data_IF_224975570291
#
_entry.id   IF_224975570291
#
_cell.length_a   1.000
_cell.length_b   1.000
_cell.length_c   1.000
_cell.angle_alpha   90.00
_cell.angle_beta   90.00
_cell.angle_gamma   90.00
#
_symmetry.space_group_name_H-M   'P 1'
#
loop_
_entity.id
_entity.type
_entity.pdbx_description
1 polymer ?
#
# COMPACT_ATOMS: atom_id res chain seq x y z
N UNK A 1 -9.38 3.99 -18.03
CA UNK A 1 -8.42 3.73 -16.87
C UNK A 1 -9.00 2.03 -17.34
N UNK A 2 -7.72 1.16 -17.18
CA UNK A 2 -8.70 -0.43 -16.84
C UNK A 2 -8.79 -0.40 -15.66
N UNK A 3 -10.24 -1.22 -15.15
CA UNK A 3 -10.75 -1.25 -13.62
C UNK A 3 -10.69 -2.94 -13.96
N UNK A 4 -10.24 -3.37 -14.34
CA UNK A 4 -9.38 -5.02 -14.07
C UNK A 4 -8.75 -5.42 -13.82
N UNK A 5 -8.96 -6.60 -12.27
CA UNK A 5 -7.58 -7.09 -11.90
C UNK A 5 -6.41 -7.47 -12.89
N UNK A 6 -5.28 -7.63 -12.41
CA UNK A 6 -4.00 -7.71 -13.38
C UNK A 6 -4.28 -9.51 -13.84
N UNK A 7 -3.89 -9.64 -15.03
CA UNK A 7 -3.51 -10.93 -15.27
C UNK A 7 -2.85 -11.79 -15.03
N UNK A 8 -2.39 -13.22 -14.92
CA UNK A 8 -1.56 -14.29 -14.36
C UNK A 8 -0.24 -13.65 -15.41
N UNK A 9 -0.20 -13.39 -16.32
CA UNK A 9 1.21 -12.80 -17.16
C UNK A 9 1.93 -11.58 -16.66
N UNK A 10 0.40 -10.38 -16.25
CA UNK A 10 0.94 -9.41 -16.25
C UNK A 10 1.35 -9.01 -14.45
N UNK A 11 0.89 -9.90 -13.70
CA UNK A 11 1.28 -10.51 -12.24
C UNK A 11 2.74 -11.09 -12.19
N UNK A 12 3.09 -12.14 -13.10
CA UNK A 12 4.14 -12.61 -13.75
C UNK A 12 5.35 -11.68 -13.93
N UNK A 13 4.85 -10.85 -14.91
CA UNK A 13 5.80 -9.69 -15.02
C UNK A 13 6.27 -8.49 -14.39
N UNK A 14 5.42 -8.33 -13.55
CA UNK A 14 5.32 -7.63 -12.36
C UNK A 14 6.41 -8.04 -11.46
N UNK A 15 5.79 -9.15 -10.81
CA UNK A 15 7.17 -9.70 -9.98
C UNK A 15 8.60 -10.09 -10.44
N UNK A 16 9.06 -10.06 -12.04
CA UNK A 16 10.15 -10.35 -12.09
C UNK A 16 10.30 -8.84 -12.39
N UNK A 17 9.88 -7.98 -12.75
CA UNK A 17 10.68 -6.61 -12.74
C UNK A 17 10.94 -5.84 -11.46
N UNK A 18 9.81 -6.35 -10.06
CA UNK A 18 10.47 -6.13 -8.97
C UNK A 18 11.85 -6.89 -8.51
N UNK A 19 11.89 -7.76 -8.42
CA UNK A 19 13.06 -8.48 -8.41
C UNK A 19 14.55 -8.22 -9.24
N UNK A 20 13.94 -7.74 -10.49
CA UNK A 20 15.19 -7.74 -11.35
C UNK A 20 15.55 -6.17 -11.18
N UNK A 21 14.96 -5.28 -10.74
CA UNK A 21 15.14 -3.97 -10.63
C UNK A 21 14.91 -3.24 -8.71
N UNK A 22 14.87 -4.12 -8.39
CA UNK A 22 15.15 -4.01 -6.75
C UNK A 22 16.52 -4.13 -5.88
N UNK A 23 16.37 -4.08 -5.13
CA UNK A 23 17.45 -4.10 -3.81
C UNK A 23 17.09 -4.85 -2.93
N UNK A 24 18.12 -5.05 -1.90
CA UNK A 24 18.03 -5.64 -0.33
C UNK A 24 16.92 -5.09 0.30
N UNK A 25 17.13 -3.66 -0.03
CA UNK A 25 15.95 -2.93 0.53
C UNK A 25 14.62 -2.38 0.04
N UNK A 26 14.21 -3.20 -1.09
CA UNK A 26 13.13 -2.90 -2.45
C UNK A 26 11.66 -3.97 -1.43
N UNK A 27 11.07 -3.84 -2.11
CA UNK A 27 9.95 -4.81 -1.83
C UNK A 27 10.17 -5.53 -3.39
N UNK A 28 10.44 -6.88 -3.11
CA UNK A 28 11.13 -7.93 -4.05
C UNK A 28 10.04 -9.07 -4.87
N UNK A 29 8.65 -8.59 -4.54
CA UNK A 29 8.07 -9.86 -5.29
C UNK A 29 6.26 -9.32 -4.68
N UNK A 30 5.33 -10.54 -5.68
CA UNK A 30 4.54 -9.29 -5.71
C UNK A 30 3.15 -10.35 -4.59
N UNK A 31 4.13 -11.23 -3.85
CA UNK A 31 3.25 -11.09 -2.52
C UNK A 31 3.61 -9.93 -1.45
N UNK A 32 4.66 -9.70 -1.70
CA UNK A 32 5.51 -8.74 -0.33
C UNK A 32 4.85 -7.17 -1.04
N UNK A 33 4.40 -7.02 -2.44
CA UNK A 33 3.87 -6.12 -2.74
C UNK A 33 2.64 -6.06 -2.66
N UNK A 34 1.32 -6.83 -2.78
CA UNK A 34 -0.17 -7.22 -2.29
C UNK A 34 -0.03 -6.81 -0.98
N UNK A 35 0.39 -7.21 -0.16
CA UNK A 35 0.49 -7.04 1.09
C UNK A 35 0.92 -5.73 1.69
N UNK A 36 1.92 -4.78 1.21
CA UNK A 36 2.40 -3.44 1.04
C UNK A 36 1.35 -2.30 0.91
N UNK A 37 1.01 -2.90 -0.53
CA UNK A 37 -1.06 -1.81 -0.98
C UNK A 37 -1.65 -2.19 -0.10
N UNK A 38 -2.22 -3.38 -0.03
CA UNK A 38 -2.97 -3.43 0.60
C UNK A 38 -2.63 -2.94 2.64
N UNK A 39 -1.85 -2.47 3.28
CA UNK A 39 -1.89 -1.71 4.19
C UNK A 39 -1.79 -0.24 3.27
N UNK A 40 -1.63 0.32 2.54
CA UNK A 40 -1.42 1.51 2.07
C UNK A 40 -2.61 1.76 1.81
N UNK A 41 -3.83 1.37 1.08
CA UNK A 41 -4.97 1.57 0.76
C UNK A 41 -5.86 1.34 2.17
N UNK A 42 -5.45 0.79 3.10
CA UNK A 42 -6.57 0.43 4.46
C UNK A 42 -5.86 1.58 4.91
N UNK A 43 -4.87 2.06 5.51
CA UNK A 43 -4.18 3.12 6.57
C UNK A 43 -5.22 4.27 6.89
N UNK A 44 -4.79 4.64 7.79
CA UNK A 44 -5.59 6.07 8.52
C UNK A 44 -5.71 7.23 7.56
N UNK A 45 -4.56 7.05 6.68
CA UNK A 45 -4.45 8.68 5.70
C UNK A 45 -4.41 7.73 4.19
N UNK A 46 -4.42 8.39 3.18
CA UNK A 46 -4.15 8.34 2.14
C UNK A 46 -2.81 8.95 1.25
N UNK A 47 -1.62 7.41 1.10
CA UNK A 47 -0.17 7.86 0.93
C UNK A 47 -0.53 7.92 -0.47
N UNK A 48 0.37 9.00 -1.13
CA UNK A 48 0.82 9.76 -2.30
C UNK A 48 1.47 8.99 -2.81
N UNK A 49 1.48 8.63 -4.20
CA UNK A 49 2.48 7.58 -5.32
C UNK A 49 3.64 8.48 -5.05
N UNK A 50 4.00 9.69 -4.43
CA UNK A 50 5.20 10.38 -4.44
C UNK A 50 6.13 9.51 -3.27
N UNK A 51 5.31 9.44 -2.63
CA UNK A 51 5.65 9.02 -0.92
C UNK A 51 5.97 7.39 -1.31
N UNK A 52 5.00 6.90 -1.85
CA UNK A 52 5.00 5.35 -1.71
C UNK A 52 6.16 4.65 -2.51
N UNK A 53 5.87 5.25 -4.31
CA UNK A 53 7.00 4.93 -5.00
C UNK A 53 8.77 4.72 -4.42
N UNK A 54 9.06 5.82 -3.77
CA UNK A 54 10.46 5.77 -3.69
C UNK A 54 11.01 4.74 -2.57
N UNK A 55 9.93 4.19 -1.64
CA UNK A 55 10.30 3.36 -1.04
C UNK A 55 9.55 1.91 -1.38
N UNK A 56 8.77 1.81 -2.39
CA UNK A 56 9.08 0.60 -3.02
C UNK A 56 10.16 0.09 -3.57
N UNK A 57 11.22 1.33 -3.97
CA UNK A 57 12.41 0.93 -4.60
C UNK A 57 13.26 0.72 -3.34
N UNK A 58 12.80 0.74 -2.37
CA UNK A 58 14.37 0.92 -1.46
C UNK A 58 14.93 1.97 -1.23
N UNK A 59 14.53 3.64 -1.61
CA UNK A 59 14.59 4.62 -1.89
C UNK A 59 15.54 4.66 -2.88
N UNK A 60 16.19 3.65 -3.80
CA UNK A 60 17.02 4.02 -4.62
C UNK A 60 16.03 3.89 -5.99
N UNK A 61 16.17 4.76 -7.12
CA UNK A 61 15.05 4.91 -8.33
C UNK A 61 15.67 3.87 -8.84
N UNK A 62 14.80 2.74 -9.49
CA UNK A 62 15.00 1.88 -10.52
C UNK A 62 15.44 2.32 -11.73
N UNK A 63 16.41 1.46 -12.62
CA UNK A 63 16.87 1.84 -13.88
C UNK A 63 16.39 0.72 -14.87
N UNK A 64 15.50 1.58 -15.38
CA UNK A 64 14.61 0.75 -16.51
C UNK A 64 15.69 0.66 -17.49
N UNK A 65 15.23 -0.64 -19.06
CA UNK A 65 15.71 -0.79 -20.18
C UNK A 65 15.05 0.29 -21.11
N UNK A 66 13.80 0.94 -20.91
CA UNK A 66 13.01 1.38 -21.83
C UNK A 66 12.31 2.20 -20.91
N UNK A 67 12.07 3.33 -21.87
CA UNK A 67 10.99 4.19 -21.03
C UNK A 67 9.38 3.33 -21.17
N UNK A 68 8.98 2.99 -21.91
CA UNK A 68 8.05 1.89 -22.57
C UNK A 68 7.66 1.11 -21.43
N UNK A 69 9.12 0.21 -20.95
CA UNK A 69 8.92 -0.67 -19.74
C UNK A 69 8.68 -0.17 -18.09
N UNK A 70 9.30 1.31 -18.32
CA UNK A 70 8.65 2.09 -17.17
C UNK A 70 7.16 2.71 -16.98
N UNK A 71 7.00 2.68 -17.77
CA UNK A 71 5.24 3.22 -18.03
C UNK A 71 5.07 1.92 -17.99
N UNK A 72 4.94 0.55 -18.21
CA UNK A 72 4.73 -0.28 -18.30
C UNK A 72 4.05 -0.89 -16.88
N UNK A 73 5.69 -0.97 -15.98
CA UNK A 73 5.64 -1.34 -14.61
C UNK A 73 4.68 -0.52 -14.52
N UNK A 74 4.61 0.90 -13.69
CA UNK A 74 3.94 1.60 -13.19
C UNK A 74 2.85 1.79 -13.18
N UNK A 75 2.30 1.38 -14.69
CA UNK A 75 0.62 1.51 -15.16
C UNK A 75 -0.18 -0.06 -14.17
N UNK A 76 1.17 -0.76 -14.13
CA UNK A 76 0.54 -1.84 -13.19
C UNK A 76 0.46 -1.96 -12.27
N UNK A 77 1.45 -1.82 -11.20
CA UNK A 77 1.72 -0.90 -9.91
C UNK A 77 0.30 -0.22 -9.41
N UNK A 78 0.16 0.41 -10.27
CA UNK A 78 -1.54 1.90 -10.25
C UNK A 78 -2.37 0.79 -10.31
N UNK A 79 -2.63 0.06 -11.12
CA UNK A 79 -3.81 -0.86 -11.40
C UNK A 79 -3.97 -1.99 -10.23
N UNK A 80 -2.92 -2.60 -9.78
CA UNK A 80 -2.72 -3.55 -8.67
C UNK A 80 -3.49 -2.53 -7.53
N UNK A 81 -2.72 -1.87 -7.28
CA UNK A 81 -3.48 -0.99 -6.01
C UNK A 81 -4.68 -0.45 -6.08
N UNK A 82 -5.40 -0.04 -7.09
CA UNK A 82 -6.47 0.40 -7.45
C UNK A 82 -7.56 -0.93 -7.07
N UNK A 83 -6.96 -1.77 -7.84
CA UNK A 83 -8.08 -3.05 -7.66
C UNK A 83 -8.35 -3.31 -6.21
N UNK A 84 -7.22 -3.97 -5.29
CA UNK A 84 -7.70 -4.04 -3.99
C UNK A 84 -8.14 -2.84 -2.90
N UNK A 85 -7.96 -2.03 -3.43
CA UNK A 85 -8.81 -0.31 -3.13
C UNK A 85 -10.21 -0.50 -3.21
N UNK A 86 -10.33 -1.08 -4.58
CA UNK A 86 -11.63 -1.14 -4.86
C UNK A 86 -12.62 -2.12 -4.15
N UNK A 87 -11.82 -3.50 -4.35
CA UNK A 87 -12.23 -4.64 -3.68
C UNK A 87 -12.58 -4.49 -2.32
N UNK A 88 -11.65 -4.16 -1.28
CA UNK A 88 -11.84 -3.85 -0.26
C UNK A 88 -13.28 -2.69 0.29
N UNK A 89 -13.12 -2.10 -0.49
CA UNK A 89 -14.15 -0.96 -0.68
C UNK A 89 -15.81 -1.34 -0.75
N UNK A 90 -15.87 -1.92 -1.85
CA UNK A 90 -17.25 -2.43 -2.33
C UNK A 90 -17.36 -3.90 -2.39
N UNK A 91 -16.82 -4.70 -2.00
CA UNK A 91 -16.60 -6.25 -2.13
C UNK A 91 -15.70 -7.09 -0.99
N UNK A 92 -15.49 -6.24 0.14
CA UNK A 92 -14.52 -6.95 0.79
C UNK A 92 -14.14 -8.58 1.03
N UNK A 93 -15.52 -9.11 1.02
CA UNK A 93 -15.80 -10.52 1.57
C UNK A 93 -15.15 -11.72 0.41
N UNK A 94 -15.15 -11.11 -1.03
CA UNK A 94 -14.31 -11.43 -1.89
C UNK A 94 -12.24 -10.82 -2.20
N UNK A 95 -11.84 -10.10 -1.03
CA UNK A 95 -10.65 -10.01 -0.50
C UNK A 95 -10.06 -11.03 -0.45
N UNK A 96 -9.17 -11.70 -1.85
CA UNK A 96 -8.03 -12.59 -1.57
C UNK A 96 -6.45 -11.90 -1.62
N UNK A 97 -5.57 -12.34 -0.39
CA UNK A 97 -4.36 -11.69 -0.60
C UNK A 97 -3.45 -12.87 -1.94
N UNK A 98 -2.25 -12.46 -2.47
CA UNK A 98 -2.03 -13.41 -3.34
C UNK A 98 -0.55 -13.94 -2.06
N UNK A 99 -0.89 -15.09 -1.69
CA UNK A 99 0.20 -15.56 -1.19
C UNK A 99 0.54 -16.96 -2.00
N UNK A 100 2.12 -16.36 -1.48
CA UNK A 100 3.53 -17.72 -1.97
C UNK A 100 2.28 -19.02 -1.96
N UNK A 101 2.47 -20.39 -2.90
CA UNK A 101 2.27 -21.72 -2.43
C UNK A 101 3.55 -22.23 -2.39
N UNK A 102 4.32 -23.14 -1.14
CA UNK A 102 5.15 -23.80 -1.33
C UNK A 102 4.89 -25.22 -1.46
N UNK A 103 6.02 -26.31 -1.63
CA UNK A 103 5.53 -27.63 -1.19
C UNK A 103 6.46 -28.35 0.40
N UNK A 104 5.90 -28.52 1.39
CA UNK A 104 6.77 -29.17 2.56
C UNK A 104 6.20 -30.54 2.56
N UNK A 105 6.84 -31.71 2.27
CA UNK A 105 7.16 -32.90 2.28
C UNK A 105 5.98 -33.83 1.53
N UNK A 106 5.71 -33.25 0.28
CA UNK A 106 5.00 -33.61 -0.36
C UNK A 106 3.13 -33.02 -0.26
N UNK A 107 3.26 -31.79 0.64
CA UNK A 107 2.35 -30.90 0.38
C UNK A 107 2.30 -29.59 0.16
N UNK A 108 0.96 -29.01 -0.39
CA UNK A 108 1.02 -28.03 -0.43
C UNK A 108 1.37 -27.12 1.22
N UNK A 109 1.88 -25.79 1.14
CA UNK A 109 1.85 -24.93 2.26
C UNK A 109 2.04 -23.67 1.66
N UNK A 110 0.92 -23.06 2.37
CA UNK A 110 0.64 -21.85 1.75
C UNK A 110 1.73 -20.74 2.98
N UNK A 111 2.60 -19.84 2.14
CA UNK A 111 3.59 -18.85 2.52
C UNK A 111 3.04 -17.67 2.72
N UNK A 112 3.06 -17.18 4.20
CA UNK A 112 2.40 -15.68 3.97
C UNK A 112 3.37 -14.68 4.63
N UNK A 113 4.38 -15.11 4.50
CA UNK A 113 5.60 -14.06 5.60
C UNK A 113 5.89 -13.12 4.53
N UNK A 114 6.21 -13.14 3.54
CA UNK A 114 6.77 -11.94 2.31
C UNK A 114 5.17 -11.10 2.25
N UNK A 115 3.84 -11.48 2.26
CA UNK A 115 2.94 -10.62 1.95
C UNK A 115 3.01 -9.45 3.36
N UNK A 116 3.07 -10.67 4.95
CA UNK A 116 2.75 -9.76 6.15
C UNK A 116 3.49 -8.91 6.24
N UNK A 117 5.54 -9.19 5.23
CA UNK A 117 6.06 -8.36 5.77
C UNK A 117 5.94 -7.18 5.01
N UNK A 118 5.48 -6.96 3.62
CA UNK A 118 4.60 -6.10 2.73
C UNK A 118 4.03 -5.37 3.42
N UNK A 119 2.72 -6.19 4.26
CA UNK A 119 1.87 -5.40 5.11
C UNK A 119 2.15 -4.23 6.05
N UNK A 120 3.49 -5.14 7.17
CA UNK A 120 3.98 -4.01 8.04
C UNK A 120 5.09 -2.98 7.34
N UNK A 121 5.69 -3.09 6.18
CA UNK A 121 5.88 -1.85 5.72
C UNK A 121 5.19 -1.06 5.49
N UNK A 122 4.39 -1.10 4.58
CA UNK A 122 3.14 -0.04 4.76
C UNK A 122 2.23 0.55 5.76
N UNK A 123 2.62 -0.44 6.74
CA UNK A 123 1.99 0.00 7.92
C UNK A 123 3.07 1.53 8.88
N UNK A 124 4.03 0.86 8.64
CA UNK A 124 5.22 2.04 9.01
C UNK A 124 5.40 2.76 8.24
N UNK A 125 5.43 2.82 7.10
CA UNK A 125 5.25 4.16 5.79
C UNK A 125 3.98 4.78 6.35
N UNK A 126 2.87 4.17 6.53
CA UNK A 126 1.54 4.91 6.75
C UNK A 126 1.62 5.68 8.21
N UNK A 127 2.73 5.28 8.91
CA UNK A 127 2.82 5.86 10.10
C UNK A 127 1.64 5.69 10.91
N UNK A 128 0.93 4.32 11.18
CA UNK A 128 -0.51 3.95 11.72
C UNK A 128 0.21 4.39 13.56
N UNK A 129 -1.32 4.70 13.77
CA UNK A 129 -0.89 4.80 15.40
C UNK A 129 -1.69 3.86 16.43
N UNK A 130 -1.29 3.48 17.57
CA UNK A 130 -1.70 2.78 18.13
C UNK A 130 -3.37 2.30 18.02
N UNK A 131 -3.32 1.30 17.57
CA UNK A 131 -4.62 0.62 17.55
C UNK A 131 -5.40 0.46 18.88
N UNK A 132 -6.75 0.34 19.32
CA UNK A 132 -7.49 -0.45 19.94
C UNK A 132 -8.01 -1.83 20.01
N UNK A 133 -8.24 -2.34 21.01
CA UNK A 133 -8.64 -3.40 20.62
C UNK A 133 -10.43 -3.51 20.00
N UNK A 134 -10.47 -4.83 19.17
CA UNK A 134 -9.64 -6.22 18.88
C UNK A 134 -9.05 -5.37 17.95
N UNK A 135 -8.74 -4.47 17.00
CA UNK A 135 -7.72 -4.09 15.60
C UNK A 135 -6.65 -4.47 16.35
N UNK A 136 -5.77 -4.13 17.19
CA UNK A 136 -4.62 -4.36 17.54
C UNK A 136 -3.83 -6.06 17.88
N UNK A 137 -5.00 -6.82 18.17
CA UNK A 137 -4.75 -8.01 17.85
C UNK A 137 -5.29 -8.38 16.24
N UNK A 138 -5.72 -8.06 15.42
CA UNK A 138 -5.30 -8.30 14.41
C UNK A 138 -4.24 -7.70 13.39
N UNK A 139 -3.57 -6.87 13.97
CA UNK A 139 -2.77 -6.37 12.96
C UNK A 139 -1.06 -7.04 14.06
N UNK A 140 -1.77 -7.38 14.92
CA UNK A 140 -0.10 -8.34 15.97
C UNK A 140 -0.35 -9.75 15.35
N UNK A 141 -1.50 -9.82 14.68
CA UNK A 141 -1.77 -11.49 14.21
C UNK A 141 -0.86 -11.41 12.31
N UNK A 142 -0.97 -10.52 12.16
CA UNK A 142 0.12 -10.06 10.67
C UNK A 142 1.14 -10.10 11.11
N UNK A 143 1.33 -8.98 11.93
CA UNK A 143 2.98 -8.71 12.55
C UNK A 143 4.01 -9.65 13.25
N UNK A 144 2.81 -10.95 13.68
CA UNK A 144 3.88 -12.22 14.04
C UNK A 144 4.81 -12.77 13.24
N UNK A 145 4.20 -12.39 11.62
CA UNK A 145 4.85 -13.19 10.51
C UNK A 145 5.27 -12.02 9.72
N UNK A 146 5.30 -10.81 9.68
CA UNK A 146 5.61 -9.35 8.92
C UNK A 146 6.42 -9.18 9.81
N UNK A 147 7.24 -9.65 11.14
CA UNK A 147 8.71 -8.50 11.73
C UNK A 147 9.55 -9.86 12.47
N UNK A 148 10.84 -9.31 11.54
CA UNK A 148 11.72 -10.55 11.65
C UNK A 148 12.28 -10.70 13.54
N UNK A 149 11.41 -9.73 14.55
CA UNK A 149 11.82 -10.15 15.57
C UNK A 149 11.13 -10.95 16.53
N UNK A 150 10.11 -11.40 15.74
CA UNK A 150 8.45 -12.48 16.09
C UNK A 150 9.10 -13.78 15.68
N UNK A 151 9.95 -14.46 14.57
CA UNK A 151 10.28 -15.66 13.71
C UNK A 151 10.54 -16.51 14.63
N UNK A 152 10.89 -16.34 16.16
CA UNK A 152 11.53 -17.18 17.37
C UNK A 152 9.90 -17.87 17.61
N UNK A 153 9.10 -17.03 17.56
CA UNK A 153 7.74 -17.51 17.98
C UNK A 153 7.17 -18.26 16.87
N UNK A 154 7.32 -18.39 15.81
CA UNK A 154 7.05 -19.47 14.88
C UNK A 154 7.94 -20.39 14.71
N UNK A 155 8.80 -20.86 15.37
CA UNK A 155 9.26 -21.58 15.33
C UNK A 155 8.89 -22.89 16.31
N UNK A 156 8.82 -24.30 15.22
CA UNK A 156 8.24 -25.71 15.79
C UNK A 156 6.48 -25.55 15.87
N UNK A 157 6.34 -24.62 14.99
CA UNK A 157 4.68 -24.87 14.85
C UNK A 157 4.43 -26.07 13.98
N UNK A 158 3.79 -26.85 14.03
CA UNK A 158 2.76 -27.78 13.55
C UNK A 158 1.64 -27.03 12.29
N UNK A 159 1.86 -28.20 10.91
CA UNK A 159 1.25 -27.44 10.20
C UNK A 159 0.26 -27.26 10.51
N UNK A 160 -1.25 -27.64 11.44
CA UNK A 160 -1.98 -27.66 11.78
C UNK A 160 -2.40 -25.77 11.96
N UNK A 161 -1.07 -25.88 13.13
CA UNK A 161 -0.86 -24.33 13.69
C UNK A 161 -0.53 -23.46 12.97
N UNK A 162 0.06 -23.93 11.74
CA UNK A 162 0.55 -22.91 10.78
C UNK A 162 -0.70 -22.57 9.46
N UNK A 163 -1.20 -23.62 9.29
CA UNK A 163 -2.84 -23.45 8.50
C UNK A 163 -3.93 -22.42 9.46
N UNK A 164 -3.22 -22.48 10.56
CA UNK A 164 -4.54 -21.68 11.51
C UNK A 164 -4.57 -20.37 11.57
N UNK A 165 -2.90 -20.14 11.61
CA UNK A 165 -2.60 -18.43 10.94
C UNK A 165 -2.79 -18.27 9.63
N UNK A 166 -2.05 -18.70 8.83
CA UNK A 166 -2.60 -18.35 7.44
C UNK A 166 -4.64 -17.60 7.44
N UNK A 167 -5.19 -18.62 8.18
CA UNK A 167 -6.32 -18.33 7.73
C UNK A 167 -7.08 -17.01 8.30
N UNK A 168 -6.12 -16.71 9.64
CA UNK A 168 -6.51 -15.26 9.90
C UNK A 168 -6.02 -14.17 9.53
N UNK A 169 -4.97 -14.18 8.32
CA UNK A 169 -4.38 -13.08 7.98
C UNK A 169 -5.34 -12.15 6.98
N UNK A 170 -6.07 -12.80 5.82
CA UNK A 170 -7.12 -12.17 5.27
C UNK A 170 -8.31 -11.11 6.15
N UNK A 171 -9.13 -12.06 7.51
CA UNK A 171 -9.53 -11.32 7.49
C UNK A 171 -9.10 -10.13 9.01
N UNK A 172 -7.99 -10.50 9.10
CA UNK A 172 -7.52 -9.26 10.02
C UNK A 172 -7.27 -8.23 9.12
N UNK A 173 -6.60 -8.03 7.74
CA UNK A 173 -6.27 -7.11 6.89
C UNK A 173 -7.48 -6.70 6.50
N UNK A 174 -8.88 -7.33 6.14
CA UNK A 174 -10.08 -6.69 5.90
C UNK A 174 -10.66 -5.70 7.10
N UNK A 175 -10.74 -6.37 8.33
CA UNK A 175 -11.17 -6.10 9.54
C UNK A 175 -10.30 -4.29 9.62
N UNK A 176 -9.02 -4.32 9.72
CA UNK A 176 -7.96 -3.26 9.71
C UNK A 176 -8.59 -1.79 8.69
N UNK A 177 -8.83 -2.85 7.63
CA UNK A 177 -9.61 -1.78 5.84
C UNK A 177 -10.91 -1.09 6.88
N UNK A 178 -11.86 -1.98 7.08
CA UNK A 178 -13.04 -1.56 7.63
C UNK A 178 -13.42 -0.57 9.40
N UNK A 179 -12.06 -0.38 9.92
CA UNK A 179 -12.03 -0.26 10.94
C UNK A 179 -11.36 1.59 10.39
N UNK A 180 -10.12 1.22 9.38
CA UNK A 180 -9.70 2.79 9.32
C UNK A 180 -10.74 3.59 8.30
N UNK A 181 -11.54 2.99 7.21
CA UNK A 181 -12.69 3.53 6.50
C UNK A 181 -13.56 3.80 7.43
N UNK A 182 -14.21 3.38 8.26
CA UNK A 182 -14.62 3.83 9.31
C UNK A 182 -14.24 5.26 10.17
N UNK A 183 -12.81 5.12 10.25
CA UNK A 183 -12.73 6.63 11.00
C UNK A 183 -12.04 7.54 10.30
N UNK A 184 -12.03 6.99 9.13
CA UNK A 184 -11.66 8.34 7.73
C UNK A 184 -12.96 8.95 7.40
N UNK A 185 -14.08 8.43 7.40
CA UNK A 185 -15.67 8.91 7.40
C UNK A 185 -16.35 9.67 8.51
N UNK A 186 -15.76 9.10 9.43
CA UNK A 186 -15.74 10.14 11.15
C UNK A 186 -15.29 11.54 11.05
N UNK A 187 -13.99 11.48 10.09
CA UNK A 187 -13.39 13.04 10.34
C UNK A 187 -14.27 13.61 9.42
N UNK A 188 -14.94 15.26 10.20
CA UNK A 188 -15.27 16.21 9.50
C UNK A 188 -14.47 16.64 7.69
N UNK A 189 -15.26 16.79 7.12
CA UNK A 189 -14.61 16.73 5.18
C UNK A 189 -13.63 18.61 5.95
N UNK A 190 -12.23 18.13 5.80
CA UNK A 190 -11.23 19.68 5.66
C UNK A 190 -12.16 20.43 5.05
N UNK A 191 -12.30 21.65 5.89
CA UNK A 191 -13.29 22.72 4.85
C UNK A 191 -11.97 22.77 3.57
N UNK A 192 -12.87 23.22 2.52
CA UNK A 192 -12.27 23.21 0.53
C UNK A 192 -10.99 23.95 1.34
N UNK A 193 -9.82 24.11 1.33
CA UNK A 193 -8.46 25.41 0.78
C UNK A 193 -9.25 26.03 -0.32
N UNK A 194 -9.95 27.26 0.81
CA UNK A 194 -9.87 28.25 0.40
C UNK A 194 -9.05 28.80 -0.63
N UNK A 195 -8.43 28.19 -2.01
CA UNK A 195 -7.25 28.97 -2.90
C UNK A 195 -7.89 30.50 -2.70
N UNK A 196 -6.61 31.15 -2.09
CA UNK A 196 -6.69 32.36 -1.91
C UNK A 196 -6.89 33.18 -3.22
N UNK A 197 -8.40 33.66 -3.19
CA UNK A 197 -9.16 34.36 -4.34
C UNK A 197 -7.53 34.96 -5.15
N UNK A 198 -7.61 34.61 -6.00
CA UNK A 198 -6.85 35.05 -6.87
C UNK A 198 -7.34 36.57 -7.50
N UNK A 199 -6.57 37.81 -6.74
CA UNK A 199 -6.61 39.06 -6.99
C UNK A 199 -7.35 39.44 -8.08
N UNK A 200 -8.02 40.53 -8.21
CA UNK A 200 -8.59 40.89 -9.75
C UNK A 200 -7.55 41.81 -10.40
N UNK A 201 -7.16 41.86 -11.83
CA UNK A 201 -6.03 42.73 -12.42
C UNK A 201 -6.29 43.83 -11.88
N UNK A 202 -7.05 44.45 -11.45
CA UNK A 202 -6.97 45.95 -10.99
C UNK A 202 -7.01 46.01 -9.63
N UNK A 203 -6.98 45.01 -8.48
CA UNK A 203 -6.63 44.70 -7.46
C UNK A 203 -5.17 45.03 -6.50
N UNK A 204 -5.30 45.88 -5.44
CA UNK A 204 -4.05 45.44 -4.44
C UNK A 204 -3.04 44.33 -5.12
N UNK A 205 -1.82 44.17 -5.11
CA UNK A 205 -1.10 43.24 -5.21
C UNK A 205 -0.86 42.01 -3.92
N UNK A 206 -1.08 40.90 -4.02
CA UNK A 206 -0.92 39.84 -2.83
C UNK A 206 0.56 40.12 -2.05
N UNK A 207 1.11 40.21 -3.01
CA UNK A 207 3.06 40.12 -2.22
C UNK A 207 2.99 41.92 -1.80
N UNK A 208 2.37 42.79 -1.40
CA UNK A 208 2.59 43.85 -0.73
C UNK A 208 2.90 44.94 -1.27
N UNK A 209 3.28 44.72 -2.19
CA UNK A 209 3.70 45.95 -2.81
C UNK A 209 3.11 47.03 -2.99
N UNK A 210 1.92 47.21 -3.04
CA UNK A 210 1.24 48.32 -2.59
C UNK A 210 0.48 48.69 -4.16
N UNK A 211 1.02 48.01 -5.45
CA UNK A 211 1.24 48.11 -6.60
C UNK A 211 -0.23 47.15 -7.00
N UNK A 212 -1.01 47.28 -8.87
CA UNK A 212 -1.91 46.78 -8.73
C UNK A 212 -1.69 45.75 -9.00
N UNK A 213 -2.51 44.30 -9.07
CA UNK A 213 -2.22 42.85 -9.24
C UNK A 213 -1.22 42.75 -10.60
N UNK A 214 -2.03 43.23 -11.73
CA UNK A 214 -1.75 43.45 -13.35
C UNK A 214 -0.28 44.41 -13.46
N UNK A 215 0.18 44.62 -12.42
CA UNK A 215 1.51 45.41 -12.64
C UNK A 215 2.43 44.93 -11.92
N UNK A 216 2.33 43.81 -11.28
CA UNK A 216 3.38 43.37 -10.35
C UNK A 216 3.65 41.63 -10.73
N UNK A 217 2.79 40.66 -9.84
CA UNK A 217 2.66 39.61 -10.13
C UNK A 217 1.89 38.88 -11.19
N UNK A 218 0.99 39.29 -11.94
CA UNK A 218 0.92 38.85 -12.89
C UNK A 218 1.11 38.70 -14.10
N UNK A 219 2.45 38.75 -14.18
CA UNK A 219 3.15 38.49 -15.51
C UNK A 219 3.92 37.08 -15.79
#
# INVERSE_FOLDING_TARGET
MHDTPLTPEELDFLDAALLDHGSDDSVLGISELDGFFTALVSGPEAIMPSTWLPELWGGVPPTFASFDEEQAVLSLLLRHMNDIASLLMTQPEHFTALFYENEHQGKPVTVIEDWCFGYMRGVDLGQWPQLPEPQASHLEAIALHGREEHFDKLDGLSLEQHQALVDGIEPAAIALHAYWLAQRNARPAKAPLHSARMPGRNEPCICGSGKKFKHCCLH
#
